data_IF_180863592973
#
_entry.id   IF_180863592973
#
_cell.length_a   1.000
_cell.length_b   1.000
_cell.length_c   1.000
_cell.angle_alpha   90.00
_cell.angle_beta   90.00
_cell.angle_gamma   90.00
#
_symmetry.space_group_name_H-M   'P 1'
#
loop_
_entity.id
_entity.type
_entity.pdbx_description
1 polymer ?
#
# COMPACT_ATOMS: atom_id res chain seq x y z
N UNK A 1 13.65 0.81 9.04
CA UNK A 1 13.81 1.13 10.34
C UNK A 1 13.14 0.73 11.19
N UNK A 2 11.75 0.15 10.83
CA UNK A 2 10.97 -0.96 11.42
C UNK A 2 11.49 -2.18 11.84
N UNK A 3 12.33 -2.65 11.13
CA UNK A 3 13.69 -3.75 11.63
C UNK A 3 14.18 -4.02 12.70
N UNK A 4 14.87 -2.81 13.32
CA UNK A 4 14.95 -2.60 14.89
C UNK A 4 14.18 -2.73 15.94
N UNK A 5 13.16 -2.06 15.66
CA UNK A 5 12.00 -1.96 16.87
C UNK A 5 11.27 -4.00 16.78
N UNK A 6 11.66 -4.48 15.32
CA UNK A 6 10.88 -5.70 15.43
C UNK A 6 11.88 -7.04 16.45
N UNK A 7 13.03 -6.76 15.80
CA UNK A 7 14.47 -7.29 16.57
C UNK A 7 14.17 -7.08 18.26
N UNK A 8 14.28 -5.46 18.70
CA UNK A 8 13.63 -5.66 19.87
C UNK A 8 12.82 -6.49 20.71
N UNK A 9 11.71 -6.05 19.93
CA UNK A 9 10.44 -6.98 20.38
C UNK A 9 10.47 -8.65 20.62
N UNK A 10 11.11 -9.14 19.64
CA UNK A 10 11.76 -10.23 19.28
C UNK A 10 12.45 -10.76 20.21
N UNK A 11 13.38 -10.13 21.12
CA UNK A 11 14.46 -10.27 21.83
C UNK A 11 13.30 -10.45 23.56
N UNK A 12 12.89 -9.45 23.41
CA UNK A 12 12.09 -9.31 24.66
C UNK A 12 10.65 -10.36 24.76
N UNK A 13 10.35 -11.23 23.56
CA UNK A 13 9.25 -12.17 23.37
C UNK A 13 8.10 -10.95 23.71
N UNK A 14 7.67 -9.75 23.36
CA UNK A 14 6.75 -9.00 23.12
C UNK A 14 5.49 -9.80 22.99
N UNK A 15 4.28 -10.00 23.34
CA UNK A 15 3.15 -10.50 22.88
C UNK A 15 2.68 -9.95 22.08
N UNK A 16 1.89 -9.85 20.85
CA UNK A 16 0.76 -9.15 20.29
C UNK A 16 0.20 -8.22 20.29
N UNK A 17 -0.02 -8.48 21.55
CA UNK A 17 -1.20 -7.26 22.07
C UNK A 17 -0.61 -5.98 22.82
N UNK A 18 0.81 -6.26 22.75
CA UNK A 18 1.78 -5.25 23.38
C UNK A 18 2.94 -4.90 22.44
N UNK A 19 2.61 -5.24 21.36
CA UNK A 19 3.38 -5.24 19.62
C UNK A 19 2.85 -3.48 19.86
N UNK A 20 4.42 -2.69 19.23
CA UNK A 20 3.61 -1.44 18.39
C UNK A 20 3.02 -1.41 17.29
N UNK A 21 2.33 -2.86 16.75
CA UNK A 21 1.91 -3.29 15.47
C UNK A 21 -0.09 -3.41 16.16
N UNK A 22 0.25 -3.60 17.95
CA UNK A 22 -1.44 -3.27 18.30
C UNK A 22 -1.74 -1.86 17.79
N UNK A 23 -1.19 -0.88 18.17
CA UNK A 23 -1.38 0.69 17.80
C UNK A 23 -2.24 1.09 16.38
N UNK A 24 -2.43 -0.07 14.98
CA UNK A 24 -2.44 -0.20 13.97
C UNK A 24 -3.67 -0.98 13.57
N UNK A 25 -4.57 -1.84 14.66
CA UNK A 25 -5.12 -2.82 15.03
C UNK A 25 -6.73 -2.38 14.07
N UNK A 26 -6.71 -1.03 13.86
CA UNK A 26 -7.75 -0.81 13.51
C UNK A 26 -7.95 -0.26 12.24
N UNK A 27 -6.69 -0.35 11.32
CA UNK A 27 -6.41 -0.63 9.78
C UNK A 27 -6.13 -1.67 9.56
N UNK A 28 -5.90 -2.23 7.88
CA UNK A 28 -5.41 -3.19 7.19
C UNK A 28 -4.34 -2.88 6.28
N UNK A 29 -4.51 -1.52 6.07
CA UNK A 29 -3.70 -0.83 5.44
C UNK A 29 -2.45 -0.98 5.52
N UNK A 30 -1.01 -1.38 4.52
CA UNK A 30 -0.08 -0.79 4.57
C UNK A 30 0.24 0.64 3.02
N UNK A 31 1.22 1.10 3.54
CA UNK A 31 1.54 2.43 2.28
C UNK A 31 3.20 1.15 1.79
N UNK A 32 3.22 1.82 0.60
CA UNK A 32 4.50 1.10 -0.45
C UNK A 32 5.44 2.66 -0.52
N UNK A 33 6.39 2.92 -0.07
CA UNK A 33 7.72 3.76 -1.14
C UNK A 33 8.67 2.78 -1.47
N UNK A 34 9.33 4.03 -2.20
CA UNK A 34 10.24 3.86 -3.30
C UNK A 34 10.00 2.51 -4.49
N UNK A 35 8.71 2.65 -4.55
CA UNK A 35 8.40 1.64 -5.63
C UNK A 35 9.30 2.17 -7.57
N UNK A 36 9.73 1.06 -7.83
CA UNK A 36 10.34 1.36 -9.22
C UNK A 36 9.46 1.81 -10.41
N UNK A 37 9.23 2.46 -11.37
CA UNK A 37 8.99 2.73 -12.13
C UNK A 37 7.76 1.69 -13.05
N UNK A 38 8.09 0.46 -13.33
CA UNK A 38 8.14 -0.81 -13.53
C UNK A 38 6.85 -1.49 -13.21
N UNK A 39 6.60 -1.74 -11.64
CA UNK A 39 5.95 -1.91 -11.09
C UNK A 39 4.27 -1.64 -10.67
N UNK A 40 3.57 -2.12 -10.90
CA UNK A 40 2.08 -2.13 -11.59
C UNK A 40 1.59 -2.55 -9.98
N UNK A 41 0.16 -1.97 -9.91
CA UNK A 41 -0.75 -2.89 -9.05
C UNK A 41 -0.96 -4.37 -8.79
N UNK A 42 -0.81 -5.42 -9.92
CA UNK A 42 -1.28 -6.48 -10.17
C UNK A 42 0.18 -6.60 -9.41
N UNK A 43 1.51 -6.37 -9.78
CA UNK A 43 2.61 -7.16 -9.17
C UNK A 43 2.82 -7.02 -7.44
N UNK A 44 2.04 -6.07 -7.47
CA UNK A 44 1.96 -5.74 -5.72
C UNK A 44 0.74 -5.98 -4.81
N UNK A 45 -0.26 -6.92 -6.12
CA UNK A 45 -1.29 -8.04 -5.71
C UNK A 45 -0.89 -8.94 -5.56
N UNK A 46 0.13 -9.73 -6.83
CA UNK A 46 0.75 -10.93 -6.28
C UNK A 46 2.02 -11.23 -5.20
N UNK A 47 2.77 -9.88 -4.82
CA UNK A 47 3.54 -9.83 -3.94
C UNK A 47 3.17 -9.97 -2.53
N UNK A 48 2.37 -9.15 -2.52
CA UNK A 48 1.37 -9.21 -1.10
C UNK A 48 0.04 -10.13 -0.65
N UNK A 49 -0.14 -10.85 -1.57
CA UNK A 49 -1.22 -11.97 -1.79
C UNK A 49 -0.87 -13.32 -0.42
N UNK A 50 0.60 -13.22 -0.48
CA UNK A 50 1.40 -14.42 0.24
C UNK A 50 1.11 -14.01 1.83
N UNK A 51 1.06 -12.72 2.37
CA UNK A 51 0.36 -12.46 3.31
C UNK A 51 -0.93 -12.34 4.10
N UNK A 52 -1.95 -12.61 2.99
CA UNK A 52 -3.02 -12.58 3.46
C UNK A 52 -4.04 -12.35 2.07
N UNK A 53 -5.36 -12.30 2.05
CA UNK A 53 -6.80 -11.37 1.19
C UNK A 53 -6.30 -10.53 1.22
N UNK A 54 -5.78 -9.65 -0.47
CA UNK A 54 -5.96 -8.63 -0.56
C UNK A 54 -6.96 -7.52 -0.87
N UNK A 55 -7.71 -6.99 -0.51
CA UNK A 55 -8.80 -6.05 -0.97
C UNK A 55 -8.88 -5.21 -2.33
N UNK A 56 -7.57 -4.49 -1.99
CA UNK A 56 -7.44 -3.39 -2.88
C UNK A 56 -5.74 -2.92 -2.66
N UNK A 57 -5.60 -2.50 -4.15
CA UNK A 57 -4.04 -1.77 -4.56
C UNK A 57 -4.04 -0.58 -5.07
N UNK A 58 -4.08 0.43 -4.42
CA UNK A 58 -3.53 1.71 -5.36
C UNK A 58 -2.20 2.01 -5.50
N UNK A 59 -1.85 2.54 -7.22
CA UNK A 59 -0.53 3.14 -7.28
C UNK A 59 -0.99 4.60 -7.29
N UNK A 60 -0.35 5.51 -6.53
CA UNK A 60 -0.49 6.84 -6.82
C UNK A 60 0.90 7.30 -7.88
N UNK A 61 -0.12 7.82 -8.99
CA UNK A 61 0.23 8.64 -10.24
C UNK A 61 0.54 9.94 -9.80
N UNK A 62 2.04 10.14 -10.22
CA UNK A 62 2.11 11.81 -9.75
C UNK A 62 1.67 12.22 -11.18
N UNK A 63 0.10 13.22 -11.48
CA UNK A 63 0.37 14.39 -12.75
C UNK A 63 1.18 14.94 -12.34
N UNK A 64 2.40 14.98 -13.11
CA UNK A 64 2.99 16.34 -13.65
C UNK A 64 1.64 17.42 -14.27
N UNK A 65 1.40 18.42 -14.31
CA UNK A 65 0.97 19.19 -15.25
C UNK A 65 1.44 19.70 -16.79
N UNK A 66 2.73 19.14 -16.60
CA UNK A 66 3.30 19.43 -18.12
C UNK A 66 2.98 17.84 -18.66
N UNK A 67 1.99 17.73 -19.47
CA UNK A 67 2.12 16.59 -20.67
C UNK A 67 3.09 15.93 -21.38
N UNK A 68 4.05 16.68 -21.40
CA UNK A 68 5.30 15.80 -21.75
C UNK A 68 6.13 14.90 -21.56
N UNK A 69 5.82 15.15 -19.49
CA UNK A 69 6.49 13.81 -18.85
C UNK A 69 6.05 12.60 -18.84
N UNK A 70 6.23 11.22 -18.79
CA UNK A 70 5.29 9.98 -18.32
C UNK A 70 5.09 10.51 -16.59
N UNK A 71 3.26 10.02 -16.70
CA UNK A 71 3.28 9.71 -15.08
C UNK A 71 4.04 9.27 -14.30
N UNK A 72 4.91 8.95 -12.83
CA UNK A 72 5.37 8.68 -12.37
C UNK A 72 4.90 8.03 -11.12
N UNK A 73 5.17 6.68 -10.91
CA UNK A 73 4.15 6.13 -9.35
C UNK A 73 5.89 5.76 -8.39
N UNK A 74 5.83 6.37 -7.31
CA UNK A 74 6.76 5.89 -6.57
C UNK A 74 6.23 5.28 -5.23
N UNK A 75 4.62 5.80 -4.73
CA UNK A 75 4.27 5.25 -3.51
C UNK A 75 2.97 5.12 -4.35
N UNK A 76 2.76 3.56 -2.93
CA UNK A 76 1.26 2.83 -3.13
C UNK A 76 0.30 2.53 -1.97
N UNK A 77 -0.79 1.75 -2.00
CA UNK A 77 -1.34 1.57 -0.67
C UNK A 77 -1.79 -0.15 -1.42
N UNK A 78 -1.37 -0.65 0.08
CA UNK A 78 -1.87 -2.48 -0.27
C UNK A 78 -3.18 -2.16 0.86
N UNK A 79 -4.51 -2.88 0.76
CA UNK A 79 -5.58 -2.70 1.64
C UNK A 79 -5.91 -4.50 1.59
N UNK A 80 -5.63 -4.82 3.22
CA UNK A 80 -6.14 -6.17 3.21
C UNK A 80 -7.01 -6.68 4.47
N UNK A 81 -7.71 -7.56 3.71
CA UNK A 81 -8.90 -8.43 4.78
C UNK A 81 -9.14 -8.03 6.15
N UNK A 82 -7.58 -8.47 6.23
CA UNK A 82 -7.56 -8.61 8.03
C UNK A 82 -6.19 -7.54 8.20
N UNK A 83 -6.51 -6.88 9.42
CA UNK A 83 -5.11 -6.44 9.87
C UNK A 83 -3.68 -7.08 9.93
N UNK A 84 -4.09 -8.46 10.25
CA UNK A 84 -2.84 -9.24 10.42
C UNK A 84 -2.00 -9.37 9.93
N UNK A 85 -2.65 -9.37 8.37
CA UNK A 85 -2.15 -9.41 7.00
C UNK A 85 -1.12 -8.06 6.79
N UNK A 86 -1.40 -7.06 7.39
CA UNK A 86 -0.77 -5.83 7.02
C UNK A 86 0.57 -5.95 8.15
N UNK A 87 0.12 -6.31 9.36
CA UNK A 87 1.42 -6.88 10.37
C UNK A 87 2.47 -7.59 9.38
N UNK A 88 2.47 -9.13 9.16
CA UNK A 88 2.91 -9.70 8.39
C UNK A 88 3.68 -8.82 6.95
N UNK A 89 2.58 -8.34 6.26
CA UNK A 89 3.70 -7.41 5.49
C UNK A 89 4.67 -6.71 5.77
N UNK A 90 3.97 -5.59 7.16
CA UNK A 90 5.66 -4.74 7.55
C UNK A 90 6.75 -5.63 8.29
N UNK A 91 6.14 -6.64 8.45
CA UNK A 91 7.39 -7.21 9.14
C UNK A 91 8.29 -8.06 7.82
N UNK A 92 7.76 -8.43 7.10
CA UNK A 92 8.29 -9.59 5.69
C UNK A 92 9.06 -8.48 4.63
N UNK A 93 8.14 -7.50 4.38
CA UNK A 93 8.80 -6.62 3.11
C UNK A 93 9.26 -5.37 3.40
N UNK A 94 9.11 -4.70 4.82
CA UNK A 94 9.95 -3.37 4.69
C UNK A 94 11.47 -3.92 4.48
N UNK A 95 11.75 -2.33 3.30
CA UNK A 95 13.24 -3.00 2.93
C UNK A 95 13.57 -4.54 2.08
N UNK A 96 12.60 -4.92 1.71
CA UNK A 96 12.71 -6.03 0.36
C UNK A 96 12.84 -5.48 -0.74
N UNK A 97 13.98 -6.43 -1.34
CA UNK A 97 14.20 -6.09 -3.12
C UNK A 97 13.42 -7.07 -4.03
N UNK A 98 12.58 -5.75 -4.51
CA UNK A 98 11.42 -6.30 -5.11
C UNK A 98 12.00 -6.48 -7.05
N UNK A 99 13.12 -5.68 -7.51
CA UNK A 99 13.84 -5.79 -8.32
C UNK A 99 15.08 -5.37 -8.14
N UNK A 100 16.86 -6.27 -8.79
CA UNK A 100 17.62 -5.74 -8.57
C UNK A 100 18.40 -4.19 -7.94
N UNK A 101 18.52 -4.07 -7.19
CA UNK A 101 18.98 -2.62 -6.67
C UNK A 101 17.93 -2.15 -6.13
N UNK A 102 16.76 -2.24 -6.13
CA UNK A 102 15.62 -1.40 -5.39
C UNK A 102 14.58 -1.97 -4.22
N UNK A 103 14.96 -1.29 -3.27
CA UNK A 103 14.65 -2.09 -1.78
C UNK A 103 12.98 -0.86 -1.32
N UNK A 104 12.04 -1.78 -1.75
CA UNK A 104 10.85 -0.80 -1.57
C UNK A 104 10.56 -0.53 0.31
N UNK A 105 10.16 0.40 1.06
CA UNK A 105 9.30 0.30 2.06
C UNK A 105 8.18 0.39 2.80
N UNK A 106 7.86 -0.54 3.66
CA UNK A 106 6.64 -1.10 3.60
C UNK A 106 6.30 -0.52 5.49
N UNK A 107 5.02 0.11 5.55
CA UNK A 107 4.64 0.85 7.13
C UNK A 107 3.12 0.50 6.78
N UNK A 108 2.77 0.36 8.19
CA UNK A 108 1.18 0.95 8.30
C UNK A 108 1.02 2.13 8.10
N UNK A 109 -0.47 2.08 7.31
CA UNK A 109 -0.69 3.25 6.92
C UNK A 109 -2.37 3.43 7.72
N UNK A 110 -2.89 4.66 7.46
CA UNK A 110 -4.07 4.90 8.00
C UNK A 110 -4.96 5.26 7.03
N UNK A 111 -4.12 5.66 5.96
CA UNK A 111 -5.05 5.92 4.50
C UNK A 111 -6.01 5.19 3.88
N UNK A 112 -6.95 5.60 3.35
CA UNK A 112 -8.28 4.60 2.95
C UNK A 112 -7.76 5.24 1.30
N UNK A 113 -8.05 3.82 0.65
CA UNK A 113 -8.31 3.99 -0.81
C UNK A 113 -9.35 4.55 -0.80
N UNK A 114 -9.74 6.27 -2.01
CA UNK A 114 -10.69 6.56 -1.75
C UNK A 114 -11.38 5.53 -2.62
N UNK A 115 -12.66 5.26 -2.61
CA UNK A 115 -13.57 4.46 -2.91
C UNK A 115 -13.91 5.73 -4.72
N UNK A 116 -13.80 4.96 -5.67
CA UNK A 116 -13.98 5.74 -6.45
C UNK A 116 -14.87 6.72 -6.75
N UNK A 117 -14.52 7.93 -6.62
CA UNK A 117 -15.62 9.24 -6.45
C UNK A 117 -16.30 8.87 -7.47
N UNK A 118 -17.51 9.04 -7.19
CA UNK A 118 -18.52 8.45 -8.04
C UNK A 118 -18.66 9.70 -9.74
N UNK A 119 -18.53 9.17 -11.11
CA UNK A 119 -18.54 9.96 -11.38
C UNK A 119 -19.25 11.42 -11.57
N UNK A 120 -18.50 12.65 -12.03
CA UNK A 120 -19.24 13.90 -11.36
C UNK A 120 -20.17 13.76 -12.56
N UNK A 121 -20.78 14.43 -11.22
CA UNK A 121 -22.65 14.82 -11.61
C UNK A 121 -22.90 15.06 -13.72
N UNK A 122 -21.86 15.86 -13.68
CA UNK A 122 -21.72 16.91 -15.17
C UNK A 122 -21.63 16.14 -16.12
N UNK A 123 -20.93 14.56 -15.77
CA UNK A 123 -20.13 13.60 -16.41
C UNK A 123 -20.98 12.93 -16.76
N UNK A 124 -22.34 12.30 -15.55
CA UNK A 124 -23.12 11.70 -16.02
C UNK A 124 -24.50 11.91 -16.90
N UNK A 125 -24.90 13.32 -16.04
CA UNK A 125 -26.01 13.99 -17.09
C UNK A 125 -25.28 14.41 -18.67
N UNK A 126 -24.07 14.39 -19.18
CA UNK A 126 -23.69 14.55 -20.33
C UNK A 126 -23.62 13.12 -20.88
N UNK A 127 -23.11 11.92 -20.61
CA UNK A 127 -23.50 10.63 -21.07
C UNK A 127 -24.89 10.67 -21.20
N UNK A 128 -26.19 10.65 -19.85
CA UNK A 128 -27.51 10.99 -20.39
C UNK A 128 -27.98 11.46 -20.90
N UNK A 129 -27.27 12.83 -21.58
CA UNK A 129 -27.86 13.84 -22.32
C UNK A 129 -27.50 13.61 -24.26
N UNK A 130 -26.61 12.01 -23.88
CA UNK A 130 -26.25 11.82 -25.19
C UNK A 130 -27.56 10.88 -26.43
N UNK A 131 -28.56 11.48 -26.63
CA UNK A 131 -29.25 10.67 -27.27
C UNK A 131 -29.49 12.02 -29.01
#
# INVERSE_FOLDING_TARGET
MTSRINERELQLKTPINASWHNSYSHTSTISIANLPLEVTEGDLLILFSQCGVVKDVHLYRNTNNNNTKPQTHRRGLVVFEDYRSAVLAVDNFDEWEIIPGNRIRVAHSEEKVQENVPWRDDVVEMIRNWK
#
